data_IF_818160894993
#
_entry.id   IF_818160894993
#
_cell.length_a   1.000
_cell.length_b   1.000
_cell.length_c   1.000
_cell.angle_alpha   90.00
_cell.angle_beta   90.00
_cell.angle_gamma   90.00
#
_symmetry.space_group_name_H-M   'P 1'
#
loop_
_entity.id
_entity.type
_entity.pdbx_description
1 polymer ?
#
# COMPACT_ATOMS: atom_id res chain seq x y z
N UNK A 1 14.44 -23.44 -4.28
CA UNK A 1 15.23 -22.54 -3.36
C UNK A 1 13.97 -21.46 -3.34
N UNK A 2 13.37 -20.88 -2.55
CA UNK A 2 12.88 -19.76 -2.42
C UNK A 2 13.84 -19.00 -1.83
N UNK A 3 13.62 -17.64 -2.87
CA UNK A 3 14.33 -16.25 -2.67
C UNK A 3 13.74 -15.82 -1.51
N UNK A 4 14.93 -15.52 -0.65
CA UNK A 4 14.43 -14.87 0.71
C UNK A 4 14.27 -13.19 0.41
N UNK A 5 13.14 -12.93 1.10
CA UNK A 5 12.71 -11.62 1.37
C UNK A 5 13.84 -11.38 2.33
N UNK A 6 14.25 -10.18 1.60
CA UNK A 6 15.15 -9.72 3.38
C UNK A 6 14.86 -8.38 3.60
N UNK A 7 14.36 -7.86 4.62
CA UNK A 7 14.21 -6.24 5.02
C UNK A 7 15.36 -6.29 5.50
N UNK A 8 16.07 -4.59 4.74
CA UNK A 8 17.70 -4.19 5.35
C UNK A 8 17.06 -2.45 5.91
N UNK A 9 17.78 -1.98 6.72
CA UNK A 9 17.87 -0.71 6.87
C UNK A 9 18.45 -0.04 6.15
N UNK A 10 18.24 1.49 6.51
CA UNK A 10 18.90 2.38 4.93
C UNK A 10 21.13 1.94 5.35
N UNK A 11 21.25 1.42 6.32
CA UNK A 11 22.78 1.06 6.16
C UNK A 11 22.88 -0.62 5.70
N UNK A 12 22.14 -1.45 5.17
CA UNK A 12 21.74 -2.50 4.38
C UNK A 12 22.27 -4.01 5.79
N UNK A 13 21.70 -3.59 7.10
CA UNK A 13 22.03 -4.50 8.15
C UNK A 13 20.62 -4.54 7.82
N UNK A 14 20.39 -6.43 8.05
CA UNK A 14 18.88 -7.55 7.70
C UNK A 14 18.20 -6.69 9.29
N UNK A 15 17.14 -6.70 8.79
CA UNK A 15 16.41 -6.39 10.09
C UNK A 15 15.08 -7.66 9.67
N UNK A 16 15.04 -7.67 11.53
CA UNK A 16 13.48 -8.42 11.63
C UNK A 16 12.07 -7.83 11.53
N UNK A 17 11.31 -8.50 11.23
CA UNK A 17 10.00 -8.00 11.30
C UNK A 17 9.81 -7.18 12.40
N UNK A 18 10.31 -7.76 13.77
CA UNK A 18 9.83 -6.96 14.76
C UNK A 18 10.52 -5.44 14.60
N UNK A 19 11.73 -5.29 14.12
CA UNK A 19 13.03 -4.31 14.17
C UNK A 19 12.01 -3.23 13.04
N UNK A 20 11.56 -4.02 11.89
CA UNK A 20 10.98 -2.85 11.01
C UNK A 20 9.36 -2.17 11.44
N UNK A 21 8.73 -3.07 12.29
CA UNK A 21 7.27 -3.05 13.04
C UNK A 21 7.93 -1.77 14.24
N UNK A 22 9.22 -1.80 14.72
CA UNK A 22 9.06 -0.78 15.26
C UNK A 22 9.85 0.75 15.13
N UNK A 23 10.52 0.61 13.59
CA UNK A 23 11.18 1.41 12.71
C UNK A 23 9.76 2.34 12.21
N UNK A 24 8.54 1.67 11.95
CA UNK A 24 7.67 2.04 11.10
C UNK A 24 6.98 3.17 12.51
N UNK A 25 6.74 2.28 13.55
CA UNK A 25 6.05 2.93 14.73
C UNK A 25 6.84 4.34 15.06
N UNK A 26 8.53 4.33 15.02
CA UNK A 26 8.85 5.33 15.50
C UNK A 26 9.24 6.36 14.32
N UNK A 27 8.52 5.98 13.07
CA UNK A 27 8.75 7.01 11.98
C UNK A 27 7.47 7.39 12.03
N UNK A 28 6.33 7.09 12.24
CA UNK A 28 5.13 7.60 13.04
C UNK A 28 4.90 8.57 13.77
N UNK A 29 5.69 8.30 15.27
CA UNK A 29 5.72 9.28 16.08
C UNK A 29 6.57 10.57 16.16
N UNK A 30 7.58 10.30 15.10
CA UNK A 30 8.51 11.61 14.52
C UNK A 30 8.02 12.43 13.94
N UNK A 31 6.75 12.15 13.04
CA UNK A 31 6.28 13.18 11.89
C UNK A 31 4.93 13.67 12.42
N UNK A 32 4.78 14.16 13.79
CA UNK A 32 3.85 14.92 14.07
C UNK A 32 4.18 16.21 13.88
N UNK A 33 4.42 16.87 12.51
CA UNK A 33 4.74 18.00 12.02
C UNK A 33 3.97 18.06 11.38
N UNK A 34 2.60 18.94 11.71
CA UNK A 34 1.23 19.58 11.01
C UNK A 34 2.25 20.45 10.04
N UNK A 35 1.90 19.72 8.89
CA UNK A 35 1.87 20.34 7.53
C UNK A 35 0.33 20.19 7.13
N UNK A 36 -0.32 21.33 7.51
CA UNK A 36 -2.08 21.56 6.96
C UNK A 36 -2.00 21.05 5.93
N UNK A 37 -2.55 20.48 5.17
CA UNK A 37 -3.50 20.16 3.76
C UNK A 37 -4.26 20.92 4.15
N UNK A 38 -4.14 22.07 3.80
CA UNK A 38 -5.39 23.03 3.05
C UNK A 38 -6.09 22.38 2.49
N UNK A 39 -7.51 21.78 3.04
CA UNK A 39 -8.44 20.80 2.46
C UNK A 39 -9.29 22.40 1.86
N UNK A 40 -9.14 22.91 0.94
CA UNK A 40 -10.23 23.71 0.62
C UNK A 40 -11.42 23.45 -0.11
N UNK A 41 -11.80 22.35 0.30
CA UNK A 41 -12.71 21.99 0.22
C UNK A 41 -13.28 20.99 1.46
N UNK A 42 -14.69 21.44 1.49
CA UNK A 42 -15.32 21.55 2.23
C UNK A 42 -16.45 19.99 2.07
N UNK A 43 -15.38 19.24 2.09
CA UNK A 43 -15.66 17.81 1.88
C UNK A 43 -15.06 16.57 2.64
N UNK A 44 -15.51 15.43 3.25
CA UNK A 44 -14.83 14.47 3.20
C UNK A 44 -14.04 13.79 3.18
N UNK A 45 -13.20 13.29 2.77
CA UNK A 45 -12.33 12.51 1.82
C UNK A 45 -12.27 10.72 2.34
N UNK A 46 -13.14 10.24 1.62
CA UNK A 46 -13.21 8.64 1.63
C UNK A 46 -12.10 7.95 0.72
N UNK A 47 -11.22 7.46 1.84
CA UNK A 47 -9.67 6.83 1.59
C UNK A 47 -10.32 5.15 2.46
N UNK A 48 -10.53 4.01 1.06
CA UNK A 48 -10.64 2.94 0.82
C UNK A 48 -9.25 2.12 0.76
N UNK A 49 -8.66 1.45 2.09
CA UNK A 49 -7.44 0.46 2.24
C UNK A 49 -7.54 -0.81 1.98
N UNK A 50 -6.73 -1.07 0.95
CA UNK A 50 -7.31 -2.95 0.63
C UNK A 50 -5.70 -3.18 0.96
N UNK A 51 -5.83 -4.23 1.99
CA UNK A 51 -5.21 -5.12 2.40
C UNK A 51 -4.96 -6.42 1.47
N UNK A 52 -3.91 -6.67 0.70
CA UNK A 52 -3.96 -7.58 -0.57
C UNK A 52 -3.93 -8.83 -0.47
N UNK A 53 -4.50 -9.90 -0.90
CA UNK A 53 -4.67 -11.80 -0.66
C UNK A 53 -5.27 -11.42 -0.04
N UNK A 54 -5.68 -12.65 1.35
CA UNK A 54 -6.40 -12.87 2.74
C UNK A 54 -6.78 -14.55 2.08
N UNK A 55 -6.96 -14.93 3.19
CA UNK A 55 -7.93 -16.15 3.49
C UNK A 55 -6.88 -17.38 2.56
N UNK A 56 -7.43 -18.32 1.79
CA UNK A 56 -7.05 -19.15 1.05
C UNK A 56 -5.73 -18.53 0.26
N UNK A 57 -5.92 -17.41 -0.28
CA UNK A 57 -4.78 -16.94 -0.88
C UNK A 57 -4.15 -16.10 -0.38
N UNK A 58 -2.88 -16.66 0.31
CA UNK A 58 -1.59 -16.05 1.11
C UNK A 58 -0.69 -15.09 0.67
N UNK A 59 -0.78 -14.67 -0.52
CA UNK A 59 0.01 -14.31 -1.46
C UNK A 59 1.76 -15.03 -1.32
N UNK A 60 2.36 -14.20 -1.20
CA UNK A 60 3.83 -14.60 -1.09
C UNK A 60 4.46 -15.17 0.55
N UNK A 61 4.99 -16.05 -0.06
CA UNK A 61 5.45 -16.83 1.74
C UNK A 61 6.47 -16.89 1.93
N UNK A 62 7.58 -16.24 2.96
CA UNK A 62 8.80 -16.39 2.95
C UNK A 62 9.19 -16.30 4.33
N UNK A 63 10.38 -16.80 4.85
CA UNK A 63 11.01 -16.83 6.60
C UNK A 63 9.39 -17.04 7.57
N UNK A 64 8.14 -17.77 7.40
CA UNK A 64 7.18 -17.85 8.35
C UNK A 64 6.13 -16.73 7.96
N UNK A 65 6.38 -16.05 7.53
CA UNK A 65 5.47 -14.51 6.99
C UNK A 65 4.64 -15.26 5.75
N UNK A 66 3.64 -14.28 5.67
CA UNK A 66 2.36 -14.16 4.11
C UNK A 66 2.09 -13.33 4.25
N UNK A 67 2.62 -12.74 2.99
CA UNK A 67 1.91 -11.36 2.55
C UNK A 67 0.75 -10.56 2.66
N UNK A 68 -0.34 -11.73 2.83
CA UNK A 68 -1.46 -11.51 3.45
C UNK A 68 -1.59 -10.28 4.79
N UNK A 69 -1.03 -11.62 5.56
CA UNK A 69 -0.87 -11.29 7.25
C UNK A 69 0.14 -9.67 7.25
N UNK A 70 1.24 -9.71 6.64
CA UNK A 70 1.52 -8.31 6.92
C UNK A 70 1.18 -7.07 5.79
N UNK A 71 0.25 -7.29 4.70
CA UNK A 71 -0.61 -6.47 3.73
C UNK A 71 -1.57 -5.86 4.67
N UNK A 72 -2.17 -6.78 5.55
CA UNK A 72 -3.10 -6.46 7.03
C UNK A 72 -2.87 -5.72 7.90
N UNK A 73 -1.66 -6.02 8.40
CA UNK A 73 -1.42 -4.73 9.65
C UNK A 73 -0.43 -3.83 8.96
N UNK A 74 0.23 -3.90 7.63
CA UNK A 74 0.65 -2.22 7.09
C UNK A 74 -1.08 -1.48 6.84
N UNK A 75 -1.98 -2.03 6.32
CA UNK A 75 -3.03 -1.30 6.16
C UNK A 75 -3.74 -0.52 7.34
N UNK A 76 -3.77 -1.65 8.85
CA UNK A 76 -4.15 -1.53 9.70
C UNK A 76 -3.74 -0.29 10.84
N UNK A 77 -2.30 0.01 10.74
CA UNK A 77 -1.39 0.98 10.83
C UNK A 77 -1.75 2.10 10.26
N UNK A 78 -1.89 2.10 8.77
CA UNK A 78 -2.11 3.06 7.58
C UNK A 78 -3.87 3.70 8.01
N UNK A 79 -5.06 3.30 8.75
CA UNK A 79 -6.22 3.04 9.12
C UNK A 79 -5.32 4.34 10.31
N UNK A 80 -5.02 3.27 11.18
CA UNK A 80 -4.58 4.00 12.80
C UNK A 80 -4.71 5.42 12.49
N UNK A 81 -3.60 5.51 11.82
CA UNK A 81 -3.13 7.21 11.63
C UNK A 81 -3.91 7.98 10.76
N UNK A 82 -4.48 7.50 9.84
CA UNK A 82 -5.33 8.15 8.78
C UNK A 82 -6.88 8.77 9.37
N UNK A 83 -7.36 7.62 10.52
CA UNK A 83 -8.36 8.27 11.93
C UNK A 83 -8.39 9.34 12.51
N UNK A 84 -6.52 9.72 12.48
CA UNK A 84 -6.64 11.18 13.27
C UNK A 84 -6.71 11.91 12.64
N UNK A 85 -6.88 12.38 11.52
CA UNK A 85 -7.47 13.30 10.57
C UNK A 85 -8.45 13.87 10.44
N UNK A 86 -8.93 15.25 11.00
CA UNK A 86 -10.10 15.87 10.37
C UNK A 86 -10.48 15.71 8.56
N UNK A 87 -11.73 15.57 8.71
CA UNK A 87 -11.65 15.43 7.21
C UNK A 87 -12.09 14.42 6.38
N UNK A 88 -11.08 13.20 7.33
CA UNK A 88 -10.60 12.45 6.41
C UNK A 88 -11.54 10.61 7.06
N UNK A 89 -12.06 9.73 5.42
CA UNK A 89 -12.96 8.88 6.70
C UNK A 89 -12.22 7.46 5.99
N UNK A 90 -11.79 6.15 6.65
CA UNK A 90 -11.10 5.56 6.70
C UNK A 90 -11.62 4.22 6.61
N UNK A 91 -11.92 3.39 5.38
CA UNK A 91 -12.09 2.46 5.65
C UNK A 91 -11.50 0.89 4.55
N UNK A 92 -11.86 -0.13 4.77
CA UNK A 92 -10.69 -1.17 4.58
C UNK A 92 -12.04 -2.05 3.76
N UNK A 93 -10.76 -2.92 2.71
CA UNK A 93 -11.68 -3.91 1.94
C UNK A 93 -11.67 -5.43 2.92
N UNK A 94 -10.96 -5.21 3.56
CA UNK A 94 -11.30 -7.31 4.21
C UNK A 94 -10.35 -6.46 5.84
N UNK A 95 -10.80 -6.97 6.92
CA UNK A 95 -10.06 -6.34 8.49
C UNK A 95 -9.36 -7.71 9.45
N UNK A 96 -9.87 -8.64 8.64
CA UNK A 96 -9.52 -9.98 8.96
C UNK A 96 -8.58 -10.42 7.79
N UNK A 97 -8.14 -11.95 8.35
CA UNK A 97 -7.79 -12.71 7.40
C UNK A 97 -8.49 -13.71 6.85
N UNK A 98 -8.86 -12.94 5.42
CA UNK A 98 -10.49 -13.31 4.91
C UNK A 98 -10.75 -13.65 3.35
N UNK A 99 -10.71 -14.39 2.38
CA UNK A 99 -11.28 -14.87 0.96
C UNK A 99 -11.67 -13.85 0.71
N UNK A 100 -11.62 -13.03 -0.63
CA UNK A 100 -12.61 -12.07 -0.93
C UNK A 100 -13.23 -12.45 -1.99
N UNK A 101 -12.95 -13.50 -2.93
CA UNK A 101 -13.69 -14.03 -3.63
C UNK A 101 -13.05 -15.31 -4.14
N UNK A 102 -13.74 -16.49 -5.34
CA UNK A 102 -13.37 -17.92 -5.36
C UNK A 102 -12.37 -18.20 -5.91
N UNK A 103 -11.84 -17.14 -6.83
CA UNK A 103 -11.05 -16.35 -8.07
C UNK A 103 -10.25 -15.16 -8.11
N UNK A 104 -9.11 -14.83 -8.55
CA UNK A 104 -8.72 -14.07 -8.28
C UNK A 104 -9.53 -12.57 -9.22
N UNK A 105 -10.05 -13.12 -10.07
CA UNK A 105 -11.22 -11.91 -10.38
C UNK A 105 -11.85 -11.05 -9.90
N UNK A 106 -13.05 -12.39 -9.37
CA UNK A 106 -13.67 -12.18 -8.32
C UNK A 106 -13.57 -11.16 -7.35
N UNK A 107 -11.70 -11.74 -6.51
CA UNK A 107 -11.24 -11.20 -5.13
C UNK A 107 -11.05 -9.49 -5.96
N UNK A 108 -10.68 -9.47 -6.81
CA UNK A 108 -10.30 -8.04 -7.73
C UNK A 108 -11.72 -7.26 -7.26
N UNK A 109 -12.63 -7.67 -8.18
CA UNK A 109 -14.03 -7.23 -8.75
C UNK A 109 -14.68 -7.17 -7.05
N UNK A 110 -14.65 -7.64 -6.08
CA UNK A 110 -15.08 -7.55 -4.93
C UNK A 110 -14.58 -6.20 -4.24
N UNK A 111 -12.90 -6.10 -4.31
CA UNK A 111 -12.48 -5.18 -3.61
C UNK A 111 -12.71 -3.79 -4.43
N UNK A 112 -12.61 -3.99 -5.68
CA UNK A 112 -13.21 -2.54 -6.30
C UNK A 112 -15.22 -2.31 -5.92
N UNK A 113 -15.63 -3.33 -5.71
CA UNK A 113 -16.80 -3.11 -5.26
C UNK A 113 -16.98 -2.26 -4.17
N UNK A 114 -16.11 -2.74 -3.05
CA UNK A 114 -16.27 -2.60 -1.67
C UNK A 114 -15.76 -1.12 -1.53
N UNK A 115 -14.71 -0.78 -2.25
CA UNK A 115 -14.56 0.78 -2.57
C UNK A 115 -15.67 1.54 -3.22
N UNK A 116 -16.38 1.00 -4.81
CA UNK A 116 -17.49 1.52 -5.17
C UNK A 116 -18.39 2.38 -3.97
N UNK A 117 -18.59 1.15 -2.73
CA UNK A 117 -20.11 1.13 -2.02
C UNK A 117 -19.37 2.50 -1.17
N UNK A 118 -18.05 2.37 -0.80
CA UNK A 118 -17.75 3.49 0.20
C UNK A 118 -17.93 5.20 -0.43
N UNK A 119 -17.72 4.61 -1.16
CA UNK A 119 -18.10 6.19 -2.37
C UNK A 119 -16.00 6.34 -2.37
N UNK A 120 -15.72 5.87 -2.46
CA UNK A 120 -13.82 6.22 -2.64
C UNK A 120 -13.49 7.28 -3.55
N UNK A 121 -12.70 8.25 -2.60
CA UNK A 121 -11.68 9.05 -3.48
C UNK A 121 -10.73 8.65 -3.79
N UNK A 122 -10.19 7.77 -2.77
CA UNK A 122 -8.89 7.01 -2.91
C UNK A 122 -8.91 5.59 -2.94
N UNK A 123 -8.31 4.94 -3.38
CA UNK A 123 -8.03 3.26 -3.50
C UNK A 123 -6.81 2.83 -3.13
N UNK A 124 -6.22 2.46 -2.09
CA UNK A 124 -4.38 1.87 -1.86
C UNK A 124 -4.56 0.76 -1.42
N UNK A 125 -3.98 0.20 -2.09
CA UNK A 125 -3.59 -1.44 -2.71
C UNK A 125 -2.14 -1.65 -1.75
N UNK A 126 -1.97 -2.83 -0.50
CA UNK A 126 -0.80 -3.14 0.01
C UNK A 126 -0.56 -4.21 -0.47
N UNK A 127 0.26 -4.76 -1.03
CA UNK A 127 1.26 -5.17 -1.34
C UNK A 127 2.53 -5.96 -0.91
N UNK A 128 3.62 -6.93 -0.90
CA UNK A 128 4.61 -6.84 -1.04
C UNK A 128 4.95 -8.17 -1.65
N UNK A 129 6.12 -7.26 -2.69
CA UNK A 129 6.46 -8.30 -4.08
C UNK A 129 7.76 -9.27 -3.53
N UNK A 130 7.71 -10.62 -4.24
CA UNK A 130 8.65 -11.70 -4.37
C UNK A 130 9.69 -11.10 -5.35
N UNK A 131 10.65 -12.26 -5.02
CA UNK A 131 11.54 -12.68 -6.20
C UNK A 131 12.46 -13.70 -5.57
N UNK A 132 12.90 -14.47 -6.65
CA UNK A 132 13.85 -15.11 -6.88
C UNK A 132 15.63 -14.86 -6.62
N UNK A 133 15.53 -13.24 -7.32
CA UNK A 133 17.21 -12.55 -6.94
C UNK A 133 17.45 -12.19 -5.63
N UNK A 134 18.00 -12.82 -5.26
CA UNK A 134 18.35 -12.64 -3.32
C UNK A 134 18.51 -10.95 -3.23
N UNK A 135 18.97 -10.19 -4.61
CA UNK A 135 19.54 -8.24 -4.27
C UNK A 135 18.24 -7.98 -5.16
N UNK A 136 17.37 -8.57 -5.21
CA UNK A 136 15.70 -7.05 -5.21
C UNK A 136 15.18 -6.82 -3.89
N UNK A 137 15.31 -5.89 -3.81
CA UNK A 137 14.67 -4.73 -2.54
C UNK A 137 14.15 -3.25 -2.69
N UNK A 138 13.61 -3.27 -1.99
CA UNK A 138 13.09 -1.74 -2.65
C UNK A 138 11.47 -1.19 -2.55
N UNK A 139 11.30 -0.39 -2.46
CA UNK A 139 9.64 0.08 -2.93
C UNK A 139 9.23 0.82 -3.86
N UNK A 140 8.35 0.80 -4.74
CA UNK A 140 7.48 0.68 -5.66
C UNK A 140 5.85 1.15 -5.67
N UNK A 141 5.19 2.44 -6.05
CA UNK A 141 4.58 3.15 -5.83
C UNK A 141 3.66 2.70 -7.31
N UNK A 142 2.86 2.30 -7.46
CA UNK A 142 1.59 2.27 -8.96
C UNK A 142 0.65 2.70 -8.59
N UNK A 143 0.34 3.93 -9.76
CA UNK A 143 -0.54 4.49 -9.68
C UNK A 143 -1.48 4.09 -11.79
N UNK A 144 -2.78 4.69 -11.45
CA UNK A 144 -3.63 4.49 -12.79
C UNK A 144 -2.93 5.33 -13.82
N UNK A 145 -2.81 4.66 -15.06
CA UNK A 145 -2.56 4.88 -16.09
C UNK A 145 -3.75 6.00 -17.07
N UNK A 146 -2.60 7.05 -17.06
CA UNK A 146 -3.15 8.51 -17.59
C UNK A 146 -3.96 8.52 -19.10
N UNK A 147 -3.60 7.35 -19.58
CA UNK A 147 -4.34 6.61 -21.52
C UNK A 147 -5.50 6.64 -20.93
N UNK A 148 -5.71 5.94 -19.91
CA UNK A 148 -7.12 5.27 -19.86
C UNK A 148 -7.85 6.22 -18.80
N UNK A 149 -7.56 7.24 -18.10
CA UNK A 149 -8.16 8.11 -17.22
C UNK A 149 -7.53 9.00 -16.78
N UNK A 150 -6.75 10.66 -17.88
CA UNK A 150 -6.68 11.19 -17.25
C UNK A 150 -6.30 11.73 -16.30
N UNK A 151 -7.47 12.15 -15.69
CA UNK A 151 -7.56 12.94 -14.63
C UNK A 151 -7.32 12.09 -12.88
N UNK A 152 -7.49 10.80 -13.50
CA UNK A 152 -7.01 9.65 -11.86
C UNK A 152 -5.46 8.92 -12.44
N UNK A 153 -4.72 9.27 -13.50
CA UNK A 153 -3.71 9.12 -13.89
C UNK A 153 -2.99 10.32 -13.67
N UNK A 154 -3.34 11.58 -13.45
CA UNK A 154 -2.22 12.86 -13.50
C UNK A 154 -2.74 13.00 -11.34
N UNK A 155 -3.99 12.62 -11.03
CA UNK A 155 -4.05 12.80 -9.64
C UNK A 155 -2.82 11.89 -8.91
N UNK A 156 -3.21 10.42 -9.36
CA UNK A 156 -2.57 9.45 -9.04
C UNK A 156 -0.94 9.27 -9.09
N UNK A 157 -0.66 9.68 -9.83
CA UNK A 157 0.84 9.99 -9.96
C UNK A 157 1.32 11.42 -9.23
N UNK A 158 0.83 12.22 -8.80
CA UNK A 158 1.16 13.39 -7.43
C UNK A 158 0.99 12.67 -6.40
N UNK A 159 0.30 11.54 -5.56
CA UNK A 159 -0.26 11.23 -4.69
C UNK A 159 1.15 10.08 -4.40
N UNK A 160 1.39 9.16 -5.93
CA UNK A 160 2.18 8.44 -5.65
C UNK A 160 3.76 8.52 -5.30
N UNK A 161 4.03 9.36 -6.10
CA UNK A 161 5.28 9.91 -5.98
C UNK A 161 5.52 10.58 -4.27
N UNK A 162 4.48 11.44 -4.02
CA UNK A 162 4.34 11.63 -2.02
C UNK A 162 4.35 10.35 -1.39
N UNK A 163 4.34 9.24 -1.98
CA UNK A 163 4.23 8.16 -0.96
C UNK A 163 5.58 7.18 -1.10
N UNK A 164 5.53 6.75 -2.35
CA UNK A 164 7.19 7.30 -3.12
C UNK A 164 7.97 7.37 -1.85
N UNK A 165 8.81 8.54 -2.12
CA UNK A 165 9.11 9.91 -1.11
C UNK A 165 9.59 9.67 0.19
N UNK A 166 7.72 8.78 0.77
CA UNK A 166 8.24 9.08 2.36
C UNK A 166 8.60 7.39 2.83
N UNK A 167 8.16 6.86 1.45
CA UNK A 167 8.61 5.38 1.96
C UNK A 167 10.30 5.08 1.98
N UNK A 168 10.58 5.83 0.68
CA UNK A 168 12.18 6.13 0.67
C UNK A 168 12.93 6.80 1.85
N UNK A 169 12.14 7.29 2.71
CA UNK A 169 12.94 8.13 3.93
C UNK A 169 12.70 7.07 4.64
N UNK A 170 12.42 5.91 4.49
CA UNK A 170 12.15 5.14 5.71
C UNK A 170 13.96 4.23 5.51
N UNK A 171 14.40 4.49 4.61
CA UNK A 171 15.53 3.85 4.35
C UNK A 171 15.09 2.73 3.06
N UNK A 172 13.91 2.29 2.76
CA UNK A 172 13.51 1.55 1.53
C UNK A 172 14.42 2.25 0.26
N UNK A 173 15.07 0.82 -0.65
CA UNK A 173 15.47 1.37 -1.80
C UNK A 173 14.31 2.21 -2.73
N UNK A 174 14.50 3.06 -3.37
CA UNK A 174 13.40 3.58 -3.87
C UNK A 174 13.70 3.28 -5.63
N UNK A 175 12.60 2.48 -5.80
CA UNK A 175 12.66 1.45 -7.17
C UNK A 175 11.53 2.84 -8.41
N UNK A 176 11.34 3.38 -7.83
CA UNK A 176 10.47 4.86 -8.41
C UNK A 176 8.86 4.43 -8.52
N UNK A 177 8.12 5.44 -8.72
CA UNK A 177 6.59 5.37 -8.92
C UNK A 177 6.41 4.45 -10.50
N UNK A 178 5.06 3.74 -11.12
CA UNK A 178 5.37 3.35 -11.97
C UNK A 178 3.94 3.07 -12.08
N UNK A 179 3.49 2.90 -13.54
CA UNK A 179 1.74 2.35 -14.14
C UNK A 179 2.13 0.95 -14.61
N UNK A 180 1.27 0.18 -14.36
CA UNK A 180 1.30 -1.39 -14.42
C UNK A 180 0.30 -1.30 -16.06
N UNK A 181 0.96 -2.11 -17.07
CA UNK A 181 0.58 -1.98 -18.42
C UNK A 181 0.86 -0.79 -19.01
N UNK A 182 2.01 -0.36 -19.49
CA UNK A 182 2.26 1.42 -19.42
C UNK A 182 1.55 1.49 -21.35
N UNK A 183 1.56 0.10 -21.93
CA UNK A 183 1.40 0.70 -23.05
C UNK A 183 -0.21 0.00 -23.64
N UNK A 184 -1.17 -0.64 -22.47
CA UNK A 184 -2.23 -0.89 -22.53
C UNK A 184 -3.34 0.64 -22.33
N UNK A 185 -4.50 0.48 -22.95
CA UNK A 185 -4.98 1.75 -22.89
C UNK A 185 -6.60 1.07 -21.37
N UNK A 186 -6.22 -0.18 -21.34
CA UNK A 186 -7.11 -0.59 -19.88
C UNK A 186 -6.12 -1.13 -18.80
N UNK A 187 -6.59 -1.78 -17.50
CA UNK A 187 -6.20 -2.31 -16.98
C UNK A 187 -6.52 -3.60 -16.85
#
# INVERSE_FOLDING_TARGET
>A
DAGSVVITDAAGQQMSASEFGAAVENAAAGTAATTGVDATGSGTLNVVLDPGHGGTDGGASYFGYKESDLALQIAAYCKAELDTYDGIRTYMTRTTDQTMGATQVESLDNRVAIAAKYGADVLVSFHLNASTNSTANGVSVYYPNSNYNPTAGNTGNGLAAKIQAKLAALGLKDNGTKIWNASETTY
#
